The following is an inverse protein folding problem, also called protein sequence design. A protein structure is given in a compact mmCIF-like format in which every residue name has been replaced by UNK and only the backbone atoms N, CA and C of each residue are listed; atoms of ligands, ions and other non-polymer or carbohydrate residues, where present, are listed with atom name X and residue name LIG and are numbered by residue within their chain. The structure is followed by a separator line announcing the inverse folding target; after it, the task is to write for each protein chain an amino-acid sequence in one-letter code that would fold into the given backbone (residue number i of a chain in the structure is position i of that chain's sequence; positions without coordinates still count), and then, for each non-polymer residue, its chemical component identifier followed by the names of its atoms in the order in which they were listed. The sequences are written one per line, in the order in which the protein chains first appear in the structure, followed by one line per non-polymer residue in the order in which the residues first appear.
data_IF_232945973170
#
_entry.id   IF_232945973170
#
_cell.length_a   1.000
_cell.length_b   1.000
_cell.length_c   1.000
_cell.angle_alpha   90.00
_cell.angle_beta   90.00
_cell.angle_gamma   90.00
#
_symmetry.space_group_name_H-M   'P 1'
#
loop_
_entity.id
_entity.type
_entity.pdbx_description
1 polymer ?
#
# COMPACT_ATOMS: atom_id res chain seq x y z
N UNK A 1 5.30 11.36 -58.43
CA UNK A 1 6.13 11.49 -57.62
C UNK A 1 5.89 10.47 -56.13
N UNK A 2 6.34 9.38 -56.59
CA UNK A 2 6.76 8.20 -55.73
C UNK A 2 7.35 7.80 -54.69
N UNK A 3 7.28 8.04 -53.66
CA UNK A 3 8.30 7.42 -52.29
C UNK A 3 7.86 6.32 -52.02
N UNK A 4 9.72 5.41 -51.97
CA UNK A 4 9.10 4.01 -51.77
C UNK A 4 9.85 4.28 -50.56
N UNK A 5 9.10 3.27 -49.74
CA UNK A 5 10.11 3.03 -48.39
C UNK A 5 11.53 2.19 -48.06
N UNK A 6 12.02 2.62 -46.79
CA UNK A 6 13.14 2.15 -46.84
C UNK A 6 12.77 1.00 -46.07
N UNK A 7 13.95 -0.34 -46.31
CA UNK A 7 13.64 -1.17 -45.25
C UNK A 7 14.53 -1.29 -44.34
N UNK A 8 14.27 -1.95 -43.50
CA UNK A 8 15.00 -2.21 -42.20
C UNK A 8 16.06 -4.05 -41.91
N UNK A 9 17.35 -2.99 -41.46
CA UNK A 9 18.54 -4.25 -41.48
C UNK A 9 17.87 -5.50 -40.25
N UNK A 10 19.02 -6.48 -40.32
CA UNK A 10 18.66 -7.54 -39.44
C UNK A 10 19.27 -7.52 -38.73
N UNK A 11 18.95 -7.39 -37.26
CA UNK A 11 19.78 -7.81 -35.93
C UNK A 11 20.01 -9.16 -35.75
N UNK A 12 21.86 -9.21 -36.13
CA UNK A 12 22.80 -10.48 -36.11
C UNK A 12 23.11 -10.85 -34.33
N UNK A 13 22.75 -11.57 -33.64
CA UNK A 13 23.15 -11.89 -32.79
C UNK A 13 24.40 -13.74 -32.28
N UNK A 14 25.20 -13.10 -32.70
CA UNK A 14 26.29 -13.88 -32.08
C UNK A 14 26.46 -15.18 -30.94
N UNK A 15 26.53 -16.31 -30.72
CA UNK A 15 26.53 -17.16 -29.38
C UNK A 15 27.81 -17.23 -29.03
N UNK A 16 27.95 -17.26 -27.79
CA UNK A 16 28.92 -16.95 -27.07
C UNK A 16 29.31 -18.17 -26.79
N UNK A 17 29.76 -18.60 -27.17
CA UNK A 17 30.93 -20.36 -26.59
C UNK A 17 31.06 -19.85 -24.82
N UNK A 18 30.96 -20.72 -23.88
CA UNK A 18 32.02 -20.56 -22.69
C UNK A 18 31.39 -21.93 -22.00
N UNK A 19 32.31 -23.10 -21.75
CA UNK A 19 33.21 -24.02 -21.10
C UNK A 19 32.45 -24.18 -19.84
N UNK A 20 31.83 -25.14 -19.83
CA UNK A 20 32.10 -26.63 -18.58
C UNK A 20 33.51 -26.23 -17.47
N UNK A 21 33.34 -26.62 -16.40
CA UNK A 21 33.89 -28.41 -16.19
C UNK A 21 33.37 -28.96 -14.70
N UNK A 22 33.40 -30.35 -15.10
CA UNK A 22 33.46 -31.54 -14.03
C UNK A 22 32.28 -31.83 -12.96
N UNK A 23 32.36 -33.11 -13.42
CA UNK A 23 31.24 -33.88 -12.34
C UNK A 23 32.75 -34.59 -11.09
N UNK A 24 31.99 -35.12 -10.22
CA UNK A 24 33.04 -35.94 -9.49
C UNK A 24 31.61 -37.06 -8.98
N UNK A 25 31.86 -38.48 -9.72
CA UNK A 25 31.87 -39.93 -9.06
C UNK A 25 31.17 -40.45 -8.22
N UNK A 26 30.25 -41.76 -9.15
CA UNK A 26 29.46 -42.55 -7.90
C UNK A 26 29.78 -43.57 -7.14
N UNK A 27 29.11 -43.64 -6.09
CA UNK A 27 28.97 -44.88 -5.34
C UNK A 27 27.79 -45.18 -5.12
N UNK A 28 27.46 -45.91 -5.20
CA UNK A 28 26.16 -47.42 -5.55
C UNK A 28 26.41 -48.24 -4.33
N UNK A 29 24.96 -48.51 -3.71
CA UNK A 29 24.35 -49.77 -2.70
C UNK A 29 23.81 -49.61 -1.89
N UNK A 30 23.05 -49.77 -1.58
CA UNK A 30 21.82 -51.22 -2.25
C UNK A 30 20.74 -50.88 -1.51
N UNK A 31 19.62 -51.36 -2.25
CA UNK A 31 18.03 -52.11 -1.95
C UNK A 31 17.92 -51.76 -0.36
N UNK A 32 16.65 -51.48 -0.01
CA UNK A 32 15.54 -51.96 0.47
C UNK A 32 14.06 -51.79 -0.16
N UNK A 33 13.45 -52.55 -1.00
CA UNK A 33 12.00 -52.48 -0.51
C UNK A 33 11.35 -52.72 0.23
N UNK A 34 10.71 -51.75 1.06
CA UNK A 34 9.57 -51.93 1.60
C UNK A 34 8.51 -51.79 1.16
N UNK A 35 7.95 -52.36 0.94
CA UNK A 35 6.44 -52.59 0.40
C UNK A 35 4.92 -51.99 1.53
N UNK A 36 5.54 -50.26 1.37
CA UNK A 36 4.64 -49.70 1.96
C UNK A 36 2.96 -50.32 1.52
N UNK A 37 2.38 -50.68 2.19
CA UNK A 37 0.90 -50.95 1.63
C UNK A 37 -0.11 -49.33 1.84
N UNK A 38 -0.49 -49.20 0.53
CA UNK A 38 -1.06 -47.92 0.38
C UNK A 38 -1.91 -47.90 1.22
N UNK A 39 -2.12 -47.00 1.72
CA UNK A 39 -3.19 -46.08 2.96
C UNK A 39 -3.18 -45.20 1.66
N UNK A 40 -4.76 -45.75 0.84
CA UNK A 40 -5.11 -44.84 -0.16
C UNK A 40 -5.79 -44.14 1.26
N UNK A 41 -5.36 -43.06 1.48
CA UNK A 41 -6.10 -41.72 2.22
C UNK A 41 -6.48 -41.22 1.35
N UNK A 42 -7.78 -41.68 0.63
CA UNK A 42 -9.16 -40.86 0.20
C UNK A 42 -9.02 -40.11 1.00
N UNK A 43 -8.76 -38.77 0.94
CA UNK A 43 -8.79 -37.51 2.01
C UNK A 43 -9.87 -36.90 1.30
N UNK A 44 -10.95 -37.32 2.17
CA UNK A 44 -12.67 -36.94 1.61
C UNK A 44 -12.57 -35.67 0.69
N UNK A 45 -12.82 -36.15 -0.52
CA UNK A 45 -13.35 -34.90 -1.38
C UNK A 45 -14.54 -33.82 -1.01
N UNK A 46 -14.48 -33.08 -0.48
CA UNK A 46 -15.43 -32.20 -0.38
C UNK A 46 -16.41 -32.31 -1.58
N UNK A 47 -17.84 -32.82 -1.60
CA UNK A 47 -17.88 -33.18 -2.60
C UNK A 47 -18.80 -31.95 -3.37
N UNK A 48 -18.35 -31.92 -4.62
CA UNK A 48 -18.54 -30.77 -5.77
C UNK A 48 -16.96 -29.99 -5.98
N UNK A 49 -16.03 -29.87 -5.05
CA UNK A 49 -14.93 -29.13 -5.63
C UNK A 49 -14.04 -29.76 -6.44
N UNK A 50 -13.50 -29.24 -7.87
CA UNK A 50 -12.43 -29.66 -8.58
C UNK A 50 -11.22 -30.32 -7.87
N UNK A 51 -11.02 -31.63 -8.55
CA UNK A 51 -9.47 -32.32 -7.39
C UNK A 51 -8.53 -31.44 -7.62
N UNK A 52 -7.31 -31.53 -7.38
CA UNK A 52 -6.22 -31.19 -7.96
C UNK A 52 -5.38 -31.54 -9.17
N UNK A 53 -5.87 -32.82 -9.53
CA UNK A 53 -5.72 -33.43 -10.50
C UNK A 53 -6.02 -33.00 -11.59
N UNK A 54 -7.76 -32.75 -11.95
CA UNK A 54 -8.31 -32.27 -12.68
C UNK A 54 -8.16 -30.33 -12.94
N UNK A 55 -7.43 -30.21 -12.30
CA UNK A 55 -7.16 -28.58 -12.51
C UNK A 55 -6.44 -28.46 -13.89
N UNK A 56 -6.86 -27.37 -14.68
CA UNK A 56 -5.82 -26.72 -15.86
C UNK A 56 -4.94 -25.95 -15.16
N UNK A 57 -4.23 -25.36 -16.14
CA UNK A 57 -2.78 -24.63 -16.02
C UNK A 57 -3.50 -23.39 -15.80
N UNK A 58 -4.45 -23.09 -16.70
CA UNK A 58 -5.09 -21.65 -15.70
C UNK A 58 -5.77 -21.83 -14.33
N UNK A 59 -6.48 -23.03 -13.74
CA UNK A 59 -7.08 -22.72 -12.62
C UNK A 59 -5.28 -22.74 -12.09
N UNK A 60 -4.75 -23.02 -11.92
CA UNK A 60 -3.18 -22.71 -10.85
C UNK A 60 -2.50 -21.47 -11.35
N UNK A 61 -2.17 -21.25 -12.26
CA UNK A 61 -2.37 -19.60 -12.68
C UNK A 61 -2.87 -18.55 -11.93
N UNK A 62 -4.11 -18.80 -11.67
CA UNK A 62 -5.17 -18.25 -11.20
C UNK A 62 -5.07 -18.12 -9.96
N UNK A 63 -5.23 -18.74 -9.14
CA UNK A 63 -5.03 -19.66 -7.72
C UNK A 63 -3.78 -18.28 -7.54
N UNK A 64 -2.58 -18.73 -7.90
CA UNK A 64 -1.67 -17.89 -7.17
C UNK A 64 -1.46 -16.27 -7.71
N UNK A 65 -2.48 -16.20 -8.60
CA UNK A 65 -2.30 -14.44 -8.61
C UNK A 65 -3.42 -14.17 -7.73
N UNK A 66 -4.85 -15.07 -7.53
CA UNK A 66 -5.41 -14.40 -6.49
C UNK A 66 -4.87 -14.45 -5.02
N UNK A 67 -3.82 -15.58 -4.33
CA UNK A 67 -3.34 -15.43 -3.40
C UNK A 67 -2.35 -14.59 -3.16
N UNK A 68 -1.58 -13.88 -4.53
CA UNK A 68 -0.88 -13.28 -4.30
C UNK A 68 -1.32 -11.37 -4.35
N UNK A 69 -2.70 -11.57 -4.96
CA UNK A 69 -3.37 -10.11 -4.71
C UNK A 69 -3.73 -9.78 -3.22
N UNK A 70 -4.48 -11.10 -2.22
CA UNK A 70 -4.93 -11.27 -1.15
C UNK A 70 -3.25 -10.89 0.12
N UNK A 71 -2.23 -11.05 -0.21
CA UNK A 71 -1.02 -10.74 0.65
C UNK A 71 -0.67 -9.45 0.15
N UNK A 72 -0.64 -8.99 -1.16
CA UNK A 72 -0.31 -7.14 -1.36
C UNK A 72 -1.53 -6.77 -0.77
N UNK A 73 -2.82 -7.44 -0.58
CA UNK A 73 -4.32 -6.08 0.28
C UNK A 73 -3.60 -6.17 1.87
N UNK A 74 -3.25 -7.17 2.03
CA UNK A 74 -3.15 -7.34 3.42
C UNK A 74 -1.78 -6.63 3.98
N UNK A 75 -0.76 -6.29 3.36
CA UNK A 75 0.62 -5.63 3.25
C UNK A 75 0.23 -4.28 3.23
N UNK A 76 -0.60 -3.92 2.50
CA UNK A 76 -1.10 -2.46 2.45
C UNK A 76 -1.93 -1.80 3.31
N UNK A 77 -2.60 -2.62 4.08
CA UNK A 77 -3.77 -2.61 5.05
C UNK A 77 -3.01 -2.56 6.64
N UNK A 78 -1.65 -2.99 6.55
CA UNK A 78 -0.79 -3.23 7.79
C UNK A 78 -0.46 -1.66 7.51
N UNK A 79 0.56 -1.69 6.32
CA UNK A 79 1.07 -0.09 6.37
C UNK A 79 0.27 0.57 6.18
N UNK A 80 -1.17 1.07 6.46
CA UNK A 80 -1.78 2.13 6.31
C UNK A 80 -1.98 2.20 8.23
N UNK A 81 -2.33 1.36 8.12
CA UNK A 81 -2.72 0.83 10.00
C UNK A 81 -2.01 1.06 10.93
N UNK A 82 -0.45 0.60 10.77
CA UNK A 82 0.40 0.46 12.00
C UNK A 82 1.71 1.39 11.32
N UNK A 83 2.35 1.70 10.02
CA UNK A 83 3.09 2.97 9.45
C UNK A 83 2.84 3.68 9.15
N UNK A 84 1.28 3.73 9.02
CA UNK A 84 0.30 5.02 8.52
C UNK A 84 -0.10 5.91 9.94
N UNK A 85 -0.53 5.49 10.30
CA UNK A 85 -1.31 6.20 11.79
C UNK A 85 -0.21 6.85 12.43
N UNK A 86 1.30 5.61 12.41
CA UNK A 86 2.23 6.40 13.49
C UNK A 86 2.69 7.75 12.32
N UNK A 87 2.88 7.59 11.45
CA UNK A 87 4.05 8.35 11.12
C UNK A 87 2.96 9.83 10.90
N UNK A 88 1.53 9.71 11.07
CA UNK A 88 0.91 10.90 10.98
C UNK A 88 0.81 11.99 12.19
N UNK A 89 0.81 10.34 13.09
CA UNK A 89 0.68 11.28 14.58
C UNK A 89 1.98 11.90 15.28
N UNK A 90 3.23 10.80 14.52
CA UNK A 90 4.46 11.93 14.73
C UNK A 90 5.02 12.96 14.09
N UNK A 91 4.00 13.23 13.16
CA UNK A 91 3.97 14.60 11.78
C UNK A 91 3.11 15.42 13.19
N UNK A 92 2.20 15.38 13.18
CA UNK A 92 1.11 16.27 14.00
C UNK A 92 1.57 16.77 15.28
N UNK A 93 2.02 16.10 16.40
CA UNK A 93 3.37 16.62 17.47
C UNK A 93 4.07 16.98 16.86
N UNK A 94 4.92 16.84 15.96
CA UNK A 94 6.51 18.00 15.81
C UNK A 94 5.85 19.12 15.34
N UNK A 95 4.58 18.89 14.15
CA UNK A 95 4.14 20.44 13.87
C UNK A 95 3.36 21.19 14.95
N UNK A 96 2.83 20.74 15.91
CA UNK A 96 2.39 21.05 17.70
C UNK A 96 3.61 21.49 18.39
N UNK A 97 4.28 20.96 18.64
CA UNK A 97 5.60 21.22 18.99
C UNK A 97 6.04 22.53 18.82
N UNK A 98 6.47 22.62 16.72
CA UNK A 98 6.46 23.82 16.40
C UNK A 98 6.29 25.23 16.97
N UNK A 99 4.81 24.80 16.45
CA UNK A 99 4.00 26.31 16.96
C UNK A 99 3.77 26.48 17.82
N UNK A 100 3.93 25.54 18.95
CA UNK A 100 4.17 26.19 20.81
C UNK A 100 5.12 26.64 20.91
N UNK A 101 6.31 26.35 20.03
CA UNK A 101 7.74 26.95 20.27
C UNK A 101 7.53 28.43 19.61
N UNK A 102 6.91 28.64 18.90
CA UNK A 102 6.53 29.96 17.87
C UNK A 102 5.84 30.75 18.53
N UNK A 103 4.84 30.41 19.26
CA UNK A 103 3.86 31.00 20.42
C UNK A 103 5.16 31.76 21.50
N UNK A 104 6.14 30.66 21.85
CA UNK A 104 6.61 31.30 23.26
C UNK A 104 8.03 32.02 22.63
N UNK A 105 8.62 31.85 21.15
CA UNK A 105 9.31 32.99 20.92
C UNK A 105 8.80 34.49 20.59
N UNK A 106 7.18 34.49 20.19
CA UNK A 106 6.41 35.56 19.87
C UNK A 106 6.40 36.63 20.90
N UNK A 107 5.77 35.96 21.76
CA UNK A 107 6.00 36.10 23.44
C UNK A 107 7.27 37.21 23.87
N UNK A 108 8.20 37.15 23.68
CA UNK A 108 9.31 38.63 23.75
C UNK A 108 8.43 39.66 24.36
N UNK A 109 8.77 40.31 25.63
CA UNK A 109 8.09 41.42 26.43
C UNK A 109 8.51 42.55 25.50
N UNK A 110 7.55 43.48 25.73
CA UNK A 110 7.74 44.59 25.05
C UNK A 110 7.83 45.66 25.80
N UNK A 111 8.72 45.29 27.47
CA UNK A 111 8.60 46.42 28.40
C UNK A 111 9.75 45.66 29.42
N UNK A 112 11.18 45.87 29.69
CA UNK A 112 11.54 46.30 30.61
C UNK A 112 13.15 46.77 30.07
N UNK A 113 13.18 48.13 30.26
CA UNK A 113 14.41 48.85 30.44
C UNK A 113 15.48 48.67 31.35
N UNK A 114 16.40 47.80 31.08
CA UNK A 114 17.87 47.80 32.10
C UNK A 114 19.35 47.47 31.44
N UNK A 115 19.74 48.75 30.69
CA UNK A 115 20.52 48.02 29.18
C UNK A 115 22.05 47.28 29.70
N UNK A 116 22.04 46.76 30.93
CA UNK A 116 23.73 46.56 31.06
C UNK A 116 24.24 45.41 31.62
N UNK A 117 23.22 44.71 32.15
CA UNK A 117 23.61 43.38 32.88
C UNK A 117 22.43 42.75 32.32
N UNK A 118 21.32 42.51 31.83
CA UNK A 118 20.46 41.48 31.10
C UNK A 118 20.78 41.02 29.83
N UNK A 119 21.51 42.24 29.17
CA UNK A 119 22.38 42.00 27.71
C UNK A 119 23.25 40.17 27.58
N UNK A 120 23.73 39.72 28.57
CA UNK A 120 24.03 38.66 28.32
C UNK A 120 22.87 37.31 28.70
N UNK A 121 21.98 37.34 29.74
CA UNK A 121 21.28 36.45 29.98
C UNK A 121 20.11 36.16 29.32
N UNK A 122 19.98 37.48 28.21
CA UNK A 122 18.55 37.48 27.11
C UNK A 122 19.43 36.55 26.01
N UNK A 123 20.89 37.23 25.45
CA UNK A 123 21.52 36.63 24.29
C UNK A 123 21.80 34.85 24.57
N UNK A 124 21.68 34.38 26.15
CA UNK A 124 21.65 32.92 26.51
C UNK A 124 20.34 32.28 26.25
N UNK A 125 19.61 33.01 26.87
CA UNK A 125 18.01 32.27 26.52
C UNK A 125 17.82 32.72 25.49
N UNK A 126 17.97 33.31 24.37
CA UNK A 126 17.29 33.53 23.04
C UNK A 126 18.61 32.34 22.52
N UNK A 127 19.63 32.45 22.42
CA UNK A 127 20.50 31.05 21.81
C UNK A 127 19.83 29.87 22.39
N UNK A 128 19.18 29.71 23.56
CA UNK A 128 18.78 28.08 24.28
C UNK A 128 17.68 28.05 23.15
N UNK A 129 16.99 29.17 23.05
CA UNK A 129 15.40 29.03 22.22
C UNK A 129 15.69 28.49 20.81
N UNK A 130 16.89 28.93 20.32
CA UNK A 130 17.24 29.02 18.99
C UNK A 130 17.31 27.40 18.58
N UNK A 131 18.46 26.70 19.83
CA UNK A 131 18.82 24.89 19.09
C UNK A 131 17.58 24.76 19.43
N UNK A 132 16.61 24.98 20.59
CA UNK A 132 15.15 24.22 20.82
C UNK A 132 14.24 24.09 19.23
N UNK A 133 14.83 25.42 19.07
CA UNK A 133 13.93 25.35 17.21
C UNK A 133 14.21 24.79 16.55
N UNK A 134 15.56 24.57 16.25
CA UNK A 134 16.63 23.96 15.80
C UNK A 134 16.26 22.62 15.92
N UNK A 135 16.01 22.00 17.06
CA UNK A 135 15.63 20.36 17.19
C UNK A 135 13.99 19.92 16.46
N UNK A 136 13.65 21.06 17.49
CA UNK A 136 11.69 20.43 16.62
C UNK A 136 11.89 20.78 15.17
N UNK A 137 12.69 21.70 13.93
CA UNK A 137 12.29 21.67 13.29
C UNK A 137 13.28 20.42 11.88
N UNK A 138 14.08 20.38 12.92
CA UNK A 138 14.51 18.90 12.36
C UNK A 138 13.89 17.63 12.22
N UNK A 139 13.02 17.31 13.98
CA UNK A 139 12.09 16.09 14.24
C UNK A 139 10.76 16.58 13.06
N UNK A 140 10.26 17.55 12.65
CA UNK A 140 9.47 18.25 11.87
C UNK A 140 9.60 17.36 10.75
N UNK A 141 10.93 17.57 10.38
CA UNK A 141 11.37 17.18 8.88
C UNK A 141 11.70 15.74 8.90
N UNK A 142 12.14 15.35 9.86
CA UNK A 142 12.04 13.49 9.88
C UNK A 142 11.01 12.72 9.77
N UNK A 143 9.79 13.50 10.61
CA UNK A 143 8.43 12.71 10.55
C UNK A 143 7.33 13.26 9.23
N UNK A 144 8.12 14.65 8.50
CA UNK A 144 7.80 14.19 6.96
C UNK A 144 8.31 13.81 6.24
N UNK A 145 9.83 13.39 5.90
CA UNK A 145 10.36 12.05 5.54
C UNK A 145 9.31 10.64 5.38
N UNK A 146 9.36 10.62 6.81
CA UNK A 146 8.81 8.98 7.31
C UNK A 146 7.27 9.36 6.75
N UNK A 147 6.62 10.24 6.75
CA UNK A 147 4.55 10.34 6.33
C UNK A 147 5.03 9.90 4.02
N UNK A 148 6.02 10.45 3.99
CA UNK A 148 6.60 10.15 2.88
C UNK A 148 6.76 9.14 2.31
N UNK A 149 7.42 8.34 3.09
CA UNK A 149 8.02 7.01 2.82
C UNK A 149 7.05 6.34 2.89
N UNK A 150 5.78 6.34 4.20
CA UNK A 150 4.63 5.52 4.00
C UNK A 150 4.26 5.62 2.71
N UNK A 151 3.80 6.57 2.14
CA UNK A 151 2.98 7.29 0.88
C UNK A 151 3.84 6.31 -0.44
N UNK A 152 4.82 6.43 0.01
CA UNK A 152 5.46 5.98 -1.19
C UNK A 152 5.49 4.32 -1.19
N UNK A 153 5.58 3.81 -0.07
CA UNK A 153 5.83 1.69 0.05
C UNK A 153 3.80 2.06 0.19
N UNK A 154 2.90 2.17 0.02
CA UNK A 154 1.94 2.21 -0.22
C UNK A 154 1.38 2.66 -1.96
N UNK A 155 1.98 3.05 -2.74
CA UNK A 155 1.94 3.25 -4.24
C UNK A 155 3.04 2.16 -4.58
N UNK A 156 4.09 1.56 -3.93
CA UNK A 156 4.60 0.37 -4.16
C UNK A 156 3.87 -1.33 -4.49
N UNK A 157 2.90 -1.05 -3.19
CA UNK A 157 2.44 -1.52 -2.64
C UNK A 157 1.07 -1.74 -3.92
N UNK A 158 -0.03 -0.83 -4.35
CA UNK A 158 -0.82 -0.44 -5.01
C UNK A 158 -0.51 -0.95 -6.23
N UNK A 159 0.82 -0.53 -7.01
CA UNK A 159 1.46 -0.57 -8.44
C UNK A 159 1.54 -2.41 -8.58
N UNK A 160 1.77 -2.85 -7.08
CA UNK A 160 1.99 -4.50 -7.51
C UNK A 160 0.48 -5.14 -7.60
N UNK A 161 -0.39 -4.71 -6.97
CA UNK A 161 -1.85 -5.27 -7.12
C UNK A 161 -2.46 -4.52 -8.52
N UNK A 162 -1.85 -3.31 -9.03
CA UNK A 162 -2.65 -3.30 -10.34
C UNK A 162 -1.84 -4.22 -11.67
N UNK A 163 -0.49 -4.62 -11.27
CA UNK A 163 0.37 -5.75 -11.88
C UNK A 163 -1.00 -6.73 -11.78
N UNK A 164 -0.93 -7.51 -11.17
CA UNK A 164 -1.78 -8.64 -10.48
C UNK A 164 -3.08 -8.77 -11.49
N UNK A 165 -3.78 -7.24 -11.02
CA UNK A 165 -5.12 -7.61 -11.68
C UNK A 165 -4.60 -7.57 -13.30
N UNK A 166 -3.99 -6.93 -14.33
CA UNK A 166 -3.67 -6.68 -15.12
C UNK A 166 -3.26 -8.72 -15.99
N UNK A 167 -2.48 -8.99 -14.88
CA UNK A 167 -2.37 -10.70 -15.32
C UNK A 167 -3.53 -11.40 -14.89
N UNK A 168 -4.80 -11.05 -14.04
CA UNK A 168 -5.56 -11.57 -14.02
C UNK A 168 -6.69 -11.29 -15.69
N UNK A 169 -6.17 -10.06 -16.03
CA UNK A 169 -7.33 -9.93 -16.98
C UNK A 169 -6.42 -10.75 -18.40
N UNK A 170 -5.21 -10.58 -18.88
CA UNK A 170 -4.80 -11.30 -19.51
C UNK A 170 -4.85 -12.92 -19.39
N UNK A 171 -5.12 -13.34 -18.60
CA UNK A 171 -5.01 -15.13 -18.22
C UNK A 171 -6.70 -15.08 -18.97
N UNK A 172 -7.54 -14.22 -18.09
CA UNK A 172 -8.64 -14.24 -19.22
C UNK A 172 -9.21 -14.58 -20.07
N UNK A 173 -8.05 -13.69 -21.04
CA UNK A 173 -8.27 -13.26 -22.34
C UNK A 173 -7.81 -14.51 -23.46
N UNK A 174 -6.47 -15.19 -22.49
CA UNK A 174 -5.49 -15.99 -22.86
C UNK A 174 -6.10 -17.68 -22.88
N UNK A 175 -7.40 -17.38 -21.83
CA UNK A 175 -8.06 -18.44 -21.25
C UNK A 175 -9.41 -18.64 -22.68
N UNK A 176 -10.16 -17.88 -22.55
CA UNK A 176 -10.84 -17.92 -23.45
C UNK A 176 -10.78 -18.21 -24.86
N UNK A 177 -9.20 -17.35 -25.42
CA UNK A 177 -8.84 -18.05 -26.99
C UNK A 177 -8.43 -19.39 -26.96
N UNK A 178 -8.00 -19.84 -25.84
CA UNK A 178 -7.41 -21.31 -25.87
C UNK A 178 -8.77 -22.07 -25.76
N UNK A 179 -9.33 -21.84 -24.86
CA UNK A 179 -10.52 -22.91 -24.39
C UNK A 179 -11.55 -22.73 -24.54
N UNK A 180 -12.20 -21.53 -24.93
CA UNK A 180 -13.69 -20.63 -25.44
C UNK A 180 -13.94 -20.19 -24.63
N UNK A 181 -15.15 -19.01 -25.03
CA UNK A 181 -15.95 -18.66 -24.19
C UNK A 181 -16.75 -18.83 -22.95
N UNK A 182 -17.18 -20.20 -23.21
CA UNK A 182 -17.61 -21.34 -22.30
C UNK A 182 -16.97 -21.47 -21.08
N UNK A 183 -15.74 -22.00 -21.46
CA UNK A 183 -14.37 -21.64 -20.37
C UNK A 183 -14.17 -20.88 -19.43
N UNK A 184 -14.31 -19.88 -20.11
CA UNK A 184 -13.79 -18.68 -19.13
C UNK A 184 -15.25 -18.14 -18.21
N UNK A 185 -16.67 -17.77 -18.62
CA UNK A 185 -17.58 -17.27 -18.54
C UNK A 185 -19.06 -18.11 -17.94
N UNK A 186 -18.67 -19.39 -18.10
CA UNK A 186 -19.92 -19.73 -18.17
C UNK A 186 -19.44 -20.96 -17.13
N UNK A 187 -18.39 -21.62 -17.42
CA UNK A 187 -18.11 -23.04 -16.63
C UNK A 187 -17.33 -22.54 -15.22
N UNK A 188 -17.83 -22.88 -14.11
CA UNK A 188 -17.30 -22.99 -12.95
C UNK A 188 -15.72 -23.16 -12.59
N UNK A 189 -15.06 -22.75 -12.00
CA UNK A 189 -13.43 -22.94 -12.08
C UNK A 189 -13.16 -24.25 -11.10
N UNK A 190 -13.44 -24.11 -9.52
CA UNK A 190 -13.17 -25.09 -8.83
C UNK A 190 -14.69 -25.29 -7.63
N UNK A 191 -15.63 -24.22 -7.62
CA UNK A 191 -16.92 -24.58 -7.15
C UNK A 191 -18.05 -23.68 -7.92
N UNK A 192 -18.47 -22.71 -8.07
CA UNK A 192 -19.69 -22.16 -8.92
C UNK A 192 -19.09 -20.72 -9.16
N UNK A 193 -17.87 -20.22 -8.61
CA UNK A 193 -17.51 -19.37 -9.49
C UNK A 193 -16.96 -19.65 -10.48
N UNK A 194 -17.11 -18.75 -11.88
CA UNK A 194 -16.12 -18.70 -12.96
C UNK A 194 -14.59 -17.48 -13.25
N UNK A 195 -14.12 -18.00 -14.03
CA UNK A 195 -13.37 -17.17 -14.15
C UNK A 195 -12.96 -15.49 -14.36
N UNK A 196 -14.09 -15.34 -15.42
CA UNK A 196 -14.67 -13.73 -15.32
C UNK A 196 -15.15 -12.91 -14.13
N UNK A 197 -15.59 -13.72 -12.93
CA UNK A 197 -16.43 -13.39 -12.04
C UNK A 197 -15.07 -13.30 -10.74
N UNK A 198 -14.11 -13.84 -10.87
CA UNK A 198 -13.15 -13.98 -10.06
C UNK A 198 -12.41 -12.73 -10.12
N UNK A 199 -11.79 -12.34 -11.49
CA UNK A 199 -10.82 -11.52 -11.85
C UNK A 199 -11.82 -10.15 -12.22
N UNK A 200 -13.00 -9.67 -12.23
CA UNK A 200 -14.06 -8.71 -12.29
C UNK A 200 -13.70 -8.46 -10.45
N UNK A 201 -14.05 -9.30 -9.73
CA UNK A 201 -14.10 -9.43 -8.16
C UNK A 201 -12.47 -8.69 -7.56
N UNK A 202 -11.49 -9.12 -8.33
CA UNK A 202 -9.80 -8.42 -8.09
C UNK A 202 -9.47 -7.14 -8.56
N UNK A 203 -10.59 -6.63 -9.76
CA UNK A 203 -10.80 -5.54 -10.84
C UNK A 203 -11.68 -4.79 -9.27
N UNK A 204 -12.51 -4.87 -8.86
CA UNK A 204 -13.19 -3.79 -7.98
C UNK A 204 -12.64 -3.73 -7.10
N UNK A 205 -11.83 -4.32 -6.08
CA UNK A 205 -11.03 -4.43 -5.09
C UNK A 205 -9.91 -3.90 -5.21
N UNK A 206 -9.21 -4.11 -6.23
CA UNK A 206 -8.19 -2.98 -6.47
C UNK A 206 -8.76 -1.85 -6.94
N UNK A 207 -9.38 -1.12 -7.28
CA UNK A 207 -10.55 0.24 -7.33
C UNK A 207 -10.61 0.91 -6.01
N UNK A 208 -11.03 0.21 -5.32
CA UNK A 208 -11.23 0.88 -3.99
C UNK A 208 -10.01 1.17 -3.33
N UNK A 209 -8.57 0.00 -3.56
CA UNK A 209 -7.56 0.85 -2.97
C UNK A 209 -6.40 1.84 -3.58
N UNK A 210 -6.88 1.80 -5.57
CA UNK A 210 -6.54 3.49 -5.35
C UNK A 210 -6.88 4.36 -5.17
N UNK A 211 -8.62 3.96 -4.98
CA UNK A 211 -8.99 5.26 -4.49
C UNK A 211 -8.67 5.88 -3.11
N UNK A 212 -8.78 4.30 -2.34
CA UNK A 212 -7.95 5.09 -0.59
C UNK A 212 -6.79 5.57 -0.87
N UNK A 213 -5.61 5.38 -1.88
CA UNK A 213 -4.19 5.91 -1.96
C UNK A 213 -4.18 7.03 -2.16
N UNK A 214 -5.21 7.11 -3.15
CA UNK A 214 -5.26 9.04 -3.71
C UNK A 214 -5.88 10.02 -2.53
N UNK A 215 -6.41 9.17 -1.87
CA UNK A 215 -7.42 9.67 -0.55
C UNK A 215 -6.33 10.13 0.32
N UNK A 216 -5.69 9.13 0.66
CA UNK A 216 -4.33 9.10 1.46
C UNK A 216 -3.19 10.09 1.14
N UNK A 217 -3.19 10.05 0.36
CA UNK A 217 -2.63 11.28 -0.36
C UNK A 217 -2.73 12.68 -0.69
N UNK A 218 -4.22 12.85 -0.80
CA UNK A 218 -5.06 13.98 -0.41
C UNK A 218 -4.64 14.46 1.05
N UNK A 219 -4.78 13.70 1.89
CA UNK A 219 -4.63 14.19 3.07
C UNK A 219 -3.44 14.86 3.94
N UNK A 220 -2.15 13.95 3.44
CA UNK A 220 -0.89 14.40 3.55
C UNK A 220 -0.93 15.73 2.68
N UNK A 221 -1.27 15.85 2.08
CA UNK A 221 -1.00 17.55 1.38
C UNK A 221 -1.81 18.66 1.91
N UNK A 222 -2.97 17.94 2.75
CA UNK A 222 -3.87 19.07 3.42
C UNK A 222 -2.67 19.00 4.94
N UNK A 223 -2.52 18.01 5.13
CA UNK A 223 -1.83 18.47 6.50
C UNK A 223 -0.48 18.94 5.89
N UNK A 224 0.24 19.58 5.35
CA UNK A 224 1.51 19.97 4.92
C UNK A 224 1.08 21.25 4.35
N UNK A 225 -0.21 21.66 3.92
CA UNK A 225 -0.92 22.76 3.69
C UNK A 225 -1.39 23.40 5.15
N UNK A 226 -1.86 22.89 5.79
CA UNK A 226 -2.24 23.62 6.94
C UNK A 226 -0.46 23.99 7.97
N UNK A 227 0.43 23.19 7.78
CA UNK A 227 1.42 23.44 8.37
C UNK A 227 2.53 24.86 7.83
N UNK A 228 1.88 24.94 6.55
CA UNK A 228 2.26 26.48 5.82
C UNK A 228 1.66 27.37 5.78
N UNK A 229 0.48 27.69 6.10
CA UNK A 229 -0.12 29.14 5.71
C UNK A 229 -1.71 29.29 6.91
N UNK A 230 -1.81 30.25 7.00
CA UNK A 230 -3.40 30.54 7.35
C UNK A 230 -4.43 30.22 7.03
N UNK A 231 -5.48 29.79 7.42
CA UNK A 231 -6.69 29.32 7.27
C UNK A 231 -6.99 29.25 6.04
N UNK A 232 -6.97 28.30 4.99
CA UNK A 232 -7.58 28.45 3.53
C UNK A 232 -9.17 28.52 3.83
N UNK A 233 -9.75 29.60 3.31
CA UNK A 233 -11.24 30.04 3.39
C UNK A 233 -11.53 31.48 4.55
N UNK A 234 -11.09 31.48 4.82
CA UNK A 234 -11.34 33.00 5.76
C UNK A 234 -10.58 34.23 5.17
N UNK A 235 -11.61 35.13 4.47
CA UNK A 235 -11.20 36.51 4.55
C UNK A 235 -10.48 36.83 5.06
N UNK A 236 -9.01 37.92 4.74
CA UNK A 236 -8.18 38.26 5.75
C UNK A 236 -8.63 39.06 6.97
N UNK A 237 -9.98 39.75 6.48
CA UNK A 237 -11.16 40.17 7.74
C UNK A 237 -11.86 39.52 8.88
N UNK A 238 -11.85 37.69 8.41
CA UNK A 238 -12.46 37.07 9.70
C UNK A 238 -10.85 36.48 10.37
N UNK A 239 -10.14 36.38 9.66
CA UNK A 239 -8.79 35.59 10.82
C UNK A 239 -7.78 36.79 11.38
N UNK A 240 -8.26 37.71 11.41
CA UNK A 240 -8.11 39.28 12.25
C UNK A 240 -9.15 39.35 13.02
N UNK A 241 -10.26 38.80 13.19
CA UNK A 241 -11.33 38.96 14.29
C UNK A 241 -10.78 37.97 15.44
N UNK A 242 -10.43 37.05 15.12
CA UNK A 242 -10.45 35.59 15.80
C UNK A 242 -9.29 35.96 16.64
N UNK A 243 -8.76 35.58 18.17
CA UNK A 243 -8.18 35.73 19.47
C UNK A 243 -7.14 34.67 18.75
N UNK A 244 -5.79 34.70 19.12
CA UNK A 244 -4.79 33.60 19.09
C UNK A 244 -5.22 32.38 19.52
N UNK A 245 -5.93 32.32 20.42
CA UNK A 245 -6.57 31.31 21.10
C UNK A 245 -7.75 29.93 20.31
N UNK A 246 -8.51 31.15 19.71
CA UNK A 246 -8.92 30.75 18.62
C UNK A 246 -8.70 29.99 17.19
N UNK A 247 -7.70 30.73 16.92
CA UNK A 247 -6.74 30.26 15.76
C UNK A 247 -6.12 28.87 15.89
N UNK A 248 -5.40 28.68 17.89
CA UNK A 248 -4.85 27.38 17.45
C UNK A 248 -5.90 26.15 18.16
N UNK A 249 -7.13 26.40 18.81
CA UNK A 249 -8.33 25.53 19.23
C UNK A 249 -8.41 24.80 17.21
N UNK A 250 -8.81 26.28 16.37
CA UNK A 250 -8.78 25.63 14.66
C UNK A 250 -7.90 24.75 14.52
N UNK A 251 -6.76 24.86 14.53
CA UNK A 251 -5.69 24.28 14.34
C UNK A 251 -5.33 22.81 14.46
N UNK A 252 -5.91 22.81 15.68
CA UNK A 252 -5.49 21.10 16.80
C UNK A 252 -7.07 20.47 16.30
N UNK A 253 -8.11 21.05 15.87
CA UNK A 253 -9.29 20.23 15.37
C UNK A 253 -9.62 19.74 13.89
N UNK A 254 -8.70 20.86 12.96
CA UNK A 254 -8.14 20.21 11.77
C UNK A 254 -7.06 19.06 11.61
N UNK A 255 -6.28 19.25 12.40
CA UNK A 255 -5.43 18.04 12.33
C UNK A 255 -5.87 16.78 13.12
N UNK A 256 -6.65 16.60 13.78
CA UNK A 256 -7.51 15.64 15.31
C UNK A 256 -8.64 15.61 13.34
N UNK A 257 -8.96 15.86 12.78
CA UNK A 257 -10.18 15.26 11.67
C UNK A 257 -9.07 14.72 10.64
N UNK A 258 -8.19 15.12 10.09
CA UNK A 258 -7.30 14.83 9.06
C UNK A 258 -6.66 12.94 10.00
N UNK A 259 -6.43 12.86 11.10
CA UNK A 259 -5.60 11.86 11.76
C UNK A 259 -7.30 10.71 11.58
N UNK A 260 -8.60 11.11 12.50
CA UNK A 260 -9.09 10.52 11.78
C UNK A 260 -9.80 10.08 10.38
N UNK A 261 -9.66 10.88 9.68
CA UNK A 261 -10.38 11.15 8.38
C UNK A 261 -8.83 9.63 7.89
N UNK A 262 -7.84 9.55 7.69
CA UNK A 262 -6.91 8.77 7.72
C UNK A 262 -7.20 7.13 8.35
N UNK A 263 -7.62 7.24 9.65
CA UNK A 263 -8.29 5.88 10.35
C UNK A 263 -9.70 5.72 9.42
N UNK A 264 -10.62 6.52 8.91
CA UNK A 264 -11.51 6.38 8.54
C UNK A 264 -11.59 5.05 6.91
N UNK A 265 -10.81 5.28 6.51
CA UNK A 265 -10.35 4.54 4.67
C UNK A 265 -12.09 4.70 3.97
N UNK A 266 -12.25 5.58 3.89
CA UNK A 266 -14.01 5.55 3.11
C UNK A 266 -14.39 4.88 1.76
N UNK A 267 -13.28 4.46 1.19
CA UNK A 267 -13.36 3.98 -0.26
C UNK A 267 -13.18 3.02 0.08
N UNK A 268 -12.49 1.37 1.41
CA UNK A 268 -13.16 0.40 1.53
C UNK A 268 -14.61 -0.20 2.14
N UNK A 269 -14.98 -1.02 1.31
CA UNK A 269 -16.20 -1.55 1.39
C UNK A 269 -15.84 -2.89 2.69
N UNK A 270 -16.43 -2.86 4.18
CA UNK A 270 -16.59 -3.32 5.23
C UNK A 270 -17.14 -4.42 4.96
N UNK A 271 -18.21 -4.35 4.32
CA UNK A 271 -19.29 -5.38 4.36
C UNK A 271 -19.85 -5.43 2.85
N UNK A 272 -20.93 -6.54 2.79
CA UNK A 272 -21.37 -6.66 1.34
C UNK A 272 -20.47 -7.29 -0.08
N UNK A 273 -21.27 -7.78 -1.01
CA UNK A 273 -20.49 -8.24 -2.45
C UNK A 273 -18.78 -7.72 -2.64
N UNK A 274 -18.98 -6.23 -2.49
CA UNK A 274 -17.34 -5.86 -3.41
C UNK A 274 -16.60 -5.08 -1.70
N UNK A 275 -17.50 -6.04 -0.78
CA UNK A 275 -16.10 -6.00 0.56
C UNK A 275 -15.08 -6.77 0.07
N UNK A 276 -13.93 -6.79 0.93
CA UNK A 276 -12.55 -8.04 1.23
C UNK A 276 -12.89 -9.35 1.81
N UNK A 277 -13.61 -8.82 2.49
CA UNK A 277 -14.38 -9.92 3.30
C UNK A 277 -15.41 -10.92 3.35
N UNK A 278 -15.86 -10.42 2.14
CA UNK A 278 -17.08 -11.46 1.29
C UNK A 278 -15.98 -11.83 0.16
N UNK A 279 -15.19 -11.44 -0.49
CA UNK A 279 -14.32 -12.27 -0.88
C UNK A 279 -13.88 -12.96 -0.70
N UNK A 280 -13.09 -12.83 0.07
CA UNK A 280 -12.33 -14.03 1.37
C UNK A 280 -13.21 -14.84 1.81
N UNK A 281 -14.35 -14.53 1.67
CA UNK A 281 -15.30 -16.03 2.60
C UNK A 281 -15.58 -16.51 1.13
N UNK A 282 -15.95 -15.94 -0.14
CA UNK A 282 -16.22 -16.86 -1.43
C UNK A 282 -14.99 -17.59 -1.64
N UNK A 283 -13.40 -17.05 -1.33
CA UNK A 283 -12.46 -17.58 -2.02
C UNK A 283 -12.31 -19.18 -1.06
N UNK A 284 -12.28 -18.59 0.19
CA UNK A 284 -12.53 -20.09 1.17
C UNK A 284 -13.06 -21.24 1.13
N UNK A 285 -14.54 -20.72 0.77
CA UNK A 285 -15.52 -21.85 0.04
C UNK A 285 -14.96 -22.34 -1.29
N UNK A 286 -14.86 -21.25 -2.49
CA UNK A 286 -14.40 -21.55 -3.76
C UNK A 286 -13.09 -22.46 -4.38
N UNK A 287 -12.18 -21.69 -3.41
CA UNK A 287 -10.94 -22.46 -3.85
C UNK A 287 -10.26 -23.27 -2.80
N UNK A 288 -10.57 -24.54 -3.01
CA UNK A 288 -9.88 -25.22 -1.53
C UNK A 288 -8.65 -25.15 -1.40
N UNK A 289 -8.59 -25.05 0.20
CA UNK A 289 -7.05 -25.04 0.27
C UNK A 289 -6.41 -23.61 0.31
N UNK A 290 -7.71 -22.36 0.39
CA UNK A 290 -7.26 -21.38 0.39
C UNK A 290 -6.78 -20.53 1.99
N UNK A 291 -6.37 -21.34 2.61
CA UNK A 291 -6.20 -20.90 4.06
C UNK A 291 -4.85 -22.04 4.32
N UNK A 292 -4.49 -22.51 3.32
CA UNK A 292 -3.31 -24.05 3.80
C UNK A 292 -1.72 -23.04 3.05
N UNK A 293 -2.09 -22.60 2.20
CA UNK A 293 -0.95 -22.09 1.52
C UNK A 293 -0.60 -20.99 1.24
N UNK A 294 -1.08 -20.15 2.56
CA UNK A 294 -0.94 -18.85 3.46
C UNK A 294 -0.50 -19.06 5.02
N UNK A 295 0.15 -20.47 5.37
CA UNK A 295 0.79 -20.54 6.33
C UNK A 295 2.27 -21.20 6.73
#
# INVERSE_FOLDING_TARGET
MTSSPATPKPFSFKPGSGSAPSSPLARSSPSRKVSGVGKDTKAAQEPGLLGRHEETTFHRQLRSLLLDHKKARSAWEEQVTYEGLEAVAAYTQADEDTDRLDAALGTVEKGSAHPEEEGLSFRKTQLSKQQQLASVLFDREGALSDLRNTVKSLNTILSRMTTIQAQCHALLLDASSAKGLEFAFEAAMWGTWTMGMLCESVSNLTSQYVMSTAHLEMLVEALLSNSKRTPEGLTGTELTKMSPREKEALKVRKRERLTEAWAMLPFLEKSGPGSERYFEDICAVEIGRWESEGR
#
